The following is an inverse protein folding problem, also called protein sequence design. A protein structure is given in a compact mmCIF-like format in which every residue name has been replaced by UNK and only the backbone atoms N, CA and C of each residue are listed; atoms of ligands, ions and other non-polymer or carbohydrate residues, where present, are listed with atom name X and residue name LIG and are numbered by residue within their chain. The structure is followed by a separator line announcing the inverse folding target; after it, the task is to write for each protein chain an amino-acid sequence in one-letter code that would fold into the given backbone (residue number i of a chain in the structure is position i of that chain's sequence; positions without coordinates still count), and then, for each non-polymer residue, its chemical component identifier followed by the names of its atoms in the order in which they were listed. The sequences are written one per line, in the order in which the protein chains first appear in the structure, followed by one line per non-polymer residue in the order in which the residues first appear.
data_IF_455560235488
#
_entry.id   IF_455560235488
#
_cell.length_a   1.000
_cell.length_b   1.000
_cell.length_c   1.000
_cell.angle_alpha   90.00
_cell.angle_beta   90.00
_cell.angle_gamma   90.00
#
_symmetry.space_group_name_H-M   'P 1'
#
loop_
_entity.id
_entity.type
_entity.pdbx_description
1 polymer ?
#
# COMPACT_ATOMS: atom_id res chain seq x y z
N UNK A 1 -16.52 -32.46 -1.48
CA UNK A 1 -16.19 -31.14 -0.79
C UNK A 1 -15.25 -30.68 -1.26
N UNK A 2 -15.22 -29.40 -2.24
CA UNK A 2 -14.56 -28.64 -2.98
C UNK A 2 -14.41 -27.56 -1.55
N UNK A 3 -12.58 -27.63 -1.62
CA UNK A 3 -11.80 -26.28 -0.74
C UNK A 3 -12.25 -25.22 -1.64
N UNK A 4 -13.12 -24.04 -1.32
CA UNK A 4 -12.57 -23.31 -2.04
C UNK A 4 -11.18 -22.71 -1.62
N UNK A 5 -10.35 -22.44 -2.16
CA UNK A 5 -9.11 -21.07 -1.79
C UNK A 5 -9.36 -19.91 -2.20
N UNK A 6 -10.22 -19.59 -1.34
CA UNK A 6 -10.24 -17.97 -0.99
C UNK A 6 -9.04 -17.53 -0.69
N UNK A 7 -8.92 -16.91 -2.38
CA UNK A 7 -7.64 -15.94 -2.38
C UNK A 7 -7.66 -14.59 -1.62
N UNK A 8 -7.46 -14.56 -0.69
CA UNK A 8 -7.32 -13.24 0.34
C UNK A 8 -6.13 -11.89 -0.02
N UNK A 9 -6.06 -11.86 -1.23
CA UNK A 9 -5.36 -10.57 -2.05
C UNK A 9 -6.33 -9.75 -2.03
N UNK A 10 -5.61 -8.82 -0.87
CA UNK A 10 -6.29 -7.22 -1.38
C UNK A 10 -6.52 -7.11 -2.79
N UNK A 11 -7.27 -6.40 -3.21
CA UNK A 11 -7.59 -6.06 -4.24
C UNK A 11 -7.51 -4.54 -4.04
N UNK A 12 -6.48 -4.46 -4.58
CA UNK A 12 -5.52 -3.36 -5.03
C UNK A 12 -5.90 -3.32 -6.67
N UNK A 13 -7.13 -2.50 -7.42
CA UNK A 13 -7.56 -2.63 -8.23
C UNK A 13 -6.99 -1.41 -9.01
N UNK A 14 -6.24 -0.46 -8.60
CA UNK A 14 -5.74 0.47 -9.04
C UNK A 14 -4.64 0.94 -8.98
N UNK A 15 -3.49 1.18 -10.17
CA UNK A 15 -1.93 1.02 -10.26
C UNK A 15 -1.59 2.51 -10.69
N UNK A 16 -1.13 3.13 -9.47
CA UNK A 16 -0.95 4.91 -9.94
C UNK A 16 1.02 4.35 -9.91
N UNK A 17 1.49 4.82 -11.37
CA UNK A 17 3.01 5.14 -11.13
C UNK A 17 3.49 6.18 -10.69
N UNK A 18 4.51 6.20 -9.94
CA UNK A 18 5.23 7.56 -9.90
C UNK A 18 6.42 7.78 -10.63
N UNK A 19 6.98 8.99 -11.04
CA UNK A 19 8.25 9.04 -11.69
C UNK A 19 9.08 9.43 -10.76
N UNK A 20 10.00 9.32 -9.98
CA UNK A 20 11.07 8.93 -9.24
C UNK A 20 12.64 9.28 -9.63
N UNK A 21 13.40 10.92 -9.39
CA UNK A 21 14.39 10.26 -9.67
C UNK A 21 15.58 9.88 -9.00
N UNK A 22 16.74 9.35 -9.21
CA UNK A 22 17.06 8.41 -9.34
C UNK A 22 17.52 8.43 -7.22
N UNK A 23 17.66 9.74 -7.34
CA UNK A 23 18.35 10.23 -5.43
C UNK A 23 16.91 9.58 -5.08
N UNK A 24 15.91 10.61 -5.35
CA UNK A 24 14.60 10.11 -4.47
C UNK A 24 14.64 8.56 -4.67
N UNK A 25 14.79 7.62 -5.63
CA UNK A 25 14.65 6.09 -4.83
C UNK A 25 15.57 5.27 -4.52
N UNK A 26 16.38 6.07 -4.46
CA UNK A 26 17.51 5.76 -3.23
C UNK A 26 16.96 5.99 -1.67
N UNK A 27 16.84 7.13 -1.70
CA UNK A 27 16.19 7.35 -0.28
C UNK A 27 14.62 6.79 0.49
N UNK A 28 13.72 6.28 -0.63
CA UNK A 28 12.85 5.48 -0.83
C UNK A 28 13.06 4.28 0.19
N UNK A 29 14.19 3.74 -0.69
CA UNK A 29 14.48 2.39 -0.78
C UNK A 29 15.47 2.00 0.66
N UNK A 30 15.91 3.10 1.03
CA UNK A 30 16.81 3.08 2.35
C UNK A 30 15.77 3.18 3.49
N UNK A 31 14.53 4.18 3.80
CA UNK A 31 13.70 4.34 4.32
C UNK A 31 12.37 2.73 4.41
N UNK A 32 12.53 2.14 3.64
CA UNK A 32 11.55 1.27 3.43
C UNK A 32 12.28 0.06 3.88
N UNK A 33 13.60 0.10 3.36
CA UNK A 33 14.31 -0.80 4.59
C UNK A 33 14.69 -0.49 5.74
N UNK A 34 15.01 0.03 6.17
CA UNK A 34 15.25 0.39 7.92
C UNK A 34 13.48 0.05 8.36
N UNK A 35 12.44 0.14 7.81
CA UNK A 35 10.90 0.00 8.35
C UNK A 35 10.85 -1.28 8.22
N UNK A 36 11.66 -2.18 7.62
CA UNK A 36 11.03 -3.36 6.57
C UNK A 36 10.26 -3.75 6.31
N UNK A 37 9.65 -2.92 5.38
CA UNK A 37 8.47 -2.93 4.16
C UNK A 37 8.62 -2.83 3.12
N UNK A 38 7.58 -2.41 2.21
CA UNK A 38 7.65 -2.40 0.87
C UNK A 38 7.96 -1.18 0.43
N UNK A 39 8.65 -0.40 -0.48
CA UNK A 39 8.49 1.04 -0.87
C UNK A 39 6.86 1.64 -0.86
N UNK A 40 6.24 1.20 -1.95
CA UNK A 40 5.18 0.99 -1.60
C UNK A 40 4.15 1.15 -0.89
N UNK A 41 4.49 0.01 0.17
CA UNK A 41 3.92 0.48 1.28
C UNK A 41 3.82 1.38 2.34
N UNK A 42 5.25 1.49 2.75
CA UNK A 42 5.72 2.63 2.77
C UNK A 42 4.97 4.28 2.81
N UNK A 43 4.95 4.30 1.58
CA UNK A 43 4.30 5.76 0.65
C UNK A 43 2.85 5.58 0.83
N UNK A 44 2.17 4.65 0.67
CA UNK A 44 0.79 3.92 0.59
C UNK A 44 0.41 4.65 2.53
N UNK A 45 1.04 4.41 3.19
CA UNK A 45 0.97 4.50 4.99
C UNK A 45 0.95 5.79 5.62
N UNK A 46 2.33 6.42 4.79
CA UNK A 46 2.97 7.67 4.54
C UNK A 46 1.37 8.84 4.28
N UNK A 47 0.69 8.38 3.22
CA UNK A 47 -0.04 9.17 2.39
C UNK A 47 -0.96 9.31 3.31
N UNK A 48 -1.73 7.92 4.01
CA UNK A 48 -2.75 7.61 4.23
C UNK A 48 -2.55 8.31 5.74
N UNK A 49 -1.31 8.38 6.74
CA UNK A 49 -1.06 8.79 8.13
C UNK A 49 -1.19 10.56 7.63
N UNK A 50 -0.43 11.22 6.46
CA UNK A 50 -1.15 12.76 6.47
C UNK A 50 -2.32 13.29 5.91
N UNK A 51 -2.89 12.25 5.50
CA UNK A 51 -3.90 12.62 4.51
C UNK A 51 -4.87 11.67 4.93
N UNK A 52 -5.80 12.04 6.15
CA UNK A 52 -6.58 10.79 6.74
C UNK A 52 -7.76 10.74 5.60
N UNK A 53 -8.27 11.72 4.57
CA UNK A 53 -9.10 11.54 3.63
C UNK A 53 -8.93 10.38 2.26
N UNK A 54 -7.58 10.18 2.48
CA UNK A 54 -7.01 9.09 1.48
C UNK A 54 -7.34 7.37 2.36
N UNK A 55 -8.07 7.68 3.52
CA UNK A 55 -8.03 6.10 4.21
C UNK A 55 -9.58 5.82 3.94
N UNK A 56 -9.65 4.41 3.05
CA UNK A 56 -10.49 3.86 2.84
C UNK A 56 -11.72 4.19 3.82
N UNK A 57 -12.70 4.58 4.08
CA UNK A 57 -14.31 4.35 4.61
C UNK A 57 -14.43 2.94 5.14
N UNK A 58 -14.09 2.52 6.04
CA UNK A 58 -14.07 0.79 6.50
C UNK A 58 -15.23 0.47 5.85
N UNK A 59 -15.26 -0.29 5.71
CA UNK A 59 -16.03 -1.55 4.75
C UNK A 59 -16.30 -2.63 5.77
N UNK A 60 -17.04 -1.68 7.00
CA UNK A 60 -17.76 -2.46 8.14
C UNK A 60 -19.03 -3.22 7.51
N UNK A 61 -19.27 -2.71 6.60
CA UNK A 61 -21.09 -3.03 6.02
C UNK A 61 -20.95 -3.62 4.96
N UNK A 62 -20.95 -5.16 5.11
CA UNK A 62 -21.00 -6.36 4.35
C UNK A 62 -21.79 -7.69 5.41
N UNK A 63 -22.30 -7.15 5.88
CA UNK A 63 -23.52 -8.02 6.92
C UNK A 63 -24.42 -8.79 5.98
#
# INVERSE_FOLDING_TARGET
MTTSNVQTKPKHTELTQVRWTKAQLKVLKKIAYEKDTKVAIYIREFMVKHHPELQDPRKDEQL
#
